data_IF_788631829334
#
_entry.id   IF_788631829334
#
_cell.length_a   1.000
_cell.length_b   1.000
_cell.length_c   1.000
_cell.angle_alpha   90.00
_cell.angle_beta   90.00
_cell.angle_gamma   90.00
#
_symmetry.space_group_name_H-M   'P 1'
#
loop_
_entity.id
_entity.type
_entity.pdbx_description
1 polymer ?
#
# COMPACT_ATOMS: atom_id res chain seq x y z
N UNK A 1 -18.09 1.51 -3.60
CA UNK A 1 -18.83 1.75 -2.86
C UNK A 1 -18.41 0.73 -1.23
N UNK A 2 -18.38 -0.38 -1.64
CA UNK A 2 -18.25 -2.33 -1.05
C UNK A 2 -16.77 -1.81 -0.29
N UNK A 3 -15.72 -1.37 -1.14
CA UNK A 3 -14.16 -1.83 0.03
C UNK A 3 -14.41 -0.39 0.68
N UNK A 4 -15.07 0.77 0.64
CA UNK A 4 -15.28 2.10 1.70
C UNK A 4 -16.18 1.72 2.55
N UNK A 5 -17.01 1.14 2.42
CA UNK A 5 -18.08 0.63 3.46
C UNK A 5 -17.47 -0.67 4.48
N UNK A 6 -16.40 -1.60 3.81
CA UNK A 6 -15.85 -2.61 4.43
C UNK A 6 -14.95 -2.12 5.74
N UNK A 7 -14.13 -0.86 4.91
CA UNK A 7 -12.84 0.32 5.72
C UNK A 7 -13.37 0.96 6.97
N UNK A 8 -14.76 1.77 6.65
CA UNK A 8 -15.57 1.65 8.02
C UNK A 8 -16.24 0.97 8.59
N UNK A 9 -16.57 0.22 8.10
CA UNK A 9 -17.17 -1.02 8.96
C UNK A 9 -16.18 -1.55 9.93
N UNK A 10 -14.54 -2.07 9.45
CA UNK A 10 -13.82 -2.34 10.11
C UNK A 10 -13.27 -1.18 11.23
N UNK A 11 -13.11 0.09 10.75
CA UNK A 11 -12.61 1.31 11.42
C UNK A 11 -14.13 1.11 12.97
N UNK A 12 -14.94 0.82 13.11
CA UNK A 12 -15.88 0.74 13.83
C UNK A 12 -15.63 -0.45 14.83
N UNK A 13 -15.63 -1.43 14.35
CA UNK A 13 -15.80 -2.80 14.86
C UNK A 13 -14.20 -2.64 16.04
N UNK A 14 -13.01 -1.99 15.47
CA UNK A 14 -11.78 -2.06 15.87
C UNK A 14 -12.51 -0.67 17.18
N UNK A 15 -12.56 0.17 17.13
CA UNK A 15 -13.05 1.28 17.83
C UNK A 15 -13.84 0.78 19.15
N UNK A 16 -14.87 0.10 18.67
CA UNK A 16 -15.49 -0.82 19.59
C UNK A 16 -14.72 -1.88 20.53
N UNK A 17 -14.04 -2.75 20.10
CA UNK A 17 -13.17 -3.82 20.66
C UNK A 17 -11.78 -3.01 21.73
N UNK A 18 -11.18 -2.37 20.85
CA UNK A 18 -9.88 -1.41 21.69
C UNK A 18 -10.05 -0.16 21.75
N UNK A 19 -11.42 0.18 22.89
CA UNK A 19 -11.73 1.51 22.53
C UNK A 19 -10.68 2.62 23.61
N UNK A 20 -9.03 1.87 23.66
CA UNK A 20 -8.24 2.56 24.17
C UNK A 20 -7.27 2.90 23.16
N UNK A 21 -7.06 2.67 21.82
CA UNK A 21 -6.29 2.45 20.84
C UNK A 21 -6.27 4.18 20.25
N UNK A 22 -5.09 4.65 20.10
CA UNK A 22 -5.70 5.72 19.26
C UNK A 22 -6.08 5.62 18.02
N UNK A 23 -6.64 7.21 17.58
CA UNK A 23 -7.14 6.99 15.77
C UNK A 23 -5.97 6.52 15.18
N UNK A 24 -5.18 7.16 15.56
CA UNK A 24 -3.70 6.48 14.77
C UNK A 24 -3.69 5.14 14.28
N UNK A 25 -3.38 4.42 14.93
CA UNK A 25 -3.48 2.98 15.28
C UNK A 25 -4.42 2.53 14.65
N UNK A 26 -6.17 2.55 14.87
CA UNK A 26 -6.96 2.56 13.87
C UNK A 26 -6.69 2.45 12.29
N UNK A 27 -6.27 3.52 12.10
CA UNK A 27 -6.61 4.28 10.81
C UNK A 27 -5.18 3.66 10.31
N UNK A 28 -3.78 2.93 10.50
CA UNK A 28 -2.66 2.27 10.21
C UNK A 28 -3.73 0.66 10.04
N UNK A 29 -4.39 0.30 11.29
CA UNK A 29 -5.04 -1.23 9.68
C UNK A 29 -5.91 -0.75 9.21
N UNK A 30 -6.71 0.34 9.16
CA UNK A 30 -7.18 0.81 7.64
C UNK A 30 -6.68 0.61 6.14
N UNK A 31 -5.40 1.26 6.51
CA UNK A 31 -4.77 1.82 5.36
C UNK A 31 -4.12 0.67 5.26
N UNK A 32 -3.52 -0.43 6.18
CA UNK A 32 -2.63 -1.51 5.65
C UNK A 32 -4.04 -2.32 4.63
N UNK A 33 -5.36 -2.30 5.36
CA UNK A 33 -6.52 -3.03 4.14
C UNK A 33 -6.49 -2.16 2.67
N UNK A 34 -6.55 -0.80 2.95
CA UNK A 34 -6.50 -0.23 1.94
C UNK A 34 -5.69 -0.24 1.12
N UNK A 35 -4.36 0.24 1.27
CA UNK A 35 -3.50 0.04 0.51
C UNK A 35 -2.44 -1.43 0.19
N UNK A 36 -2.11 -1.96 1.53
CA UNK A 36 -0.83 -2.58 1.32
C UNK A 36 -2.46 -4.13 0.52
N UNK A 37 -3.26 -4.55 1.39
CA UNK A 37 -3.95 -5.37 0.31
C UNK A 37 -4.98 -5.22 -1.04
N UNK A 38 -5.13 -3.83 -0.92
CA UNK A 38 -6.17 -3.67 -2.28
C UNK A 38 -4.87 -3.09 -3.41
N UNK A 39 -4.47 -2.03 -3.31
CA UNK A 39 -3.54 -1.32 -3.87
C UNK A 39 -2.90 -1.81 -4.09
N UNK A 40 -1.56 -1.86 -3.11
CA UNK A 40 -0.18 -2.46 -3.49
C UNK A 40 0.01 -3.24 -4.40
N UNK A 41 -1.05 -4.67 -4.85
CA UNK A 41 -0.74 -5.47 -5.66
C UNK A 41 -0.94 -5.48 -6.57
N UNK A 42 -1.83 -4.52 -6.82
CA UNK A 42 -2.57 -4.09 -8.60
C UNK A 42 -1.28 -2.80 -9.03
N UNK A 43 -0.61 -1.88 -7.86
CA UNK A 43 0.67 -1.48 -8.31
C UNK A 43 1.77 -2.11 -9.27
N UNK A 44 2.38 -3.40 -8.30
CA UNK A 44 3.42 -4.10 -8.14
C UNK A 44 3.53 -5.15 -9.83
N UNK A 45 1.85 -5.47 -9.63
CA UNK A 45 1.27 -6.43 -11.10
C UNK A 45 0.23 -5.63 -11.46
N UNK A 46 0.20 -4.27 -12.60
CA UNK A 46 -0.80 -3.82 -13.00
C UNK A 46 -1.31 -4.90 -13.94
N UNK A 47 -0.57 -5.49 -14.93
CA UNK A 47 -1.39 -6.56 -16.12
C UNK A 47 -1.77 -7.91 -15.10
N UNK A 48 -1.28 -8.53 -13.94
CA UNK A 48 -2.32 -9.71 -13.31
C UNK A 48 -3.39 -8.95 -12.47
N UNK A 49 -3.60 -7.87 -12.87
CA UNK A 49 -4.70 -7.06 -11.61
C UNK A 49 -5.46 -6.63 -13.04
N UNK A 50 -5.21 -6.63 -14.56
CA UNK A 50 -6.40 -5.67 -15.34
C UNK A 50 -6.27 -4.38 -15.65
N UNK A 51 -5.12 -3.74 -14.91
CA UNK A 51 -4.94 -2.10 -14.58
C UNK A 51 -4.15 -1.81 -16.13
N UNK A 52 -4.20 -2.39 -16.89
CA UNK A 52 -3.22 -2.32 -18.26
C UNK A 52 -3.33 -3.48 -18.79
N UNK A 53 -3.42 -2.86 -20.27
CA UNK A 53 -3.72 -3.86 -21.18
C UNK A 53 -1.75 -4.25 -21.97
N UNK A 54 -1.60 -5.57 -22.17
CA UNK A 54 -0.63 -5.99 -22.65
C UNK A 54 -0.70 -7.08 -23.56
N UNK A 55 -0.28 -6.50 -24.62
CA UNK A 55 0.22 -7.40 -26.08
C UNK A 55 0.01 -8.88 -25.90
N UNK A 56 -0.53 -9.45 -26.16
CA UNK A 56 -1.08 -10.86 -26.41
C UNK A 56 0.52 -11.65 -26.34
N UNK A 57 1.12 -12.21 -25.22
CA UNK A 57 2.24 -12.80 -25.18
C UNK A 57 3.60 -11.90 -24.49
N UNK A 58 3.47 -10.65 -24.42
CA UNK A 58 3.98 -10.02 -23.72
C UNK A 58 3.30 -9.61 -22.36
N UNK A 59 4.42 -9.93 -21.09
CA UNK A 59 4.49 -9.28 -20.11
C UNK A 59 5.03 -7.87 -19.49
N UNK A 60 4.78 -7.48 -18.37
CA UNK A 60 5.75 -6.51 -18.06
C UNK A 60 7.31 -6.58 -18.17
N UNK A 61 7.73 -5.38 -18.74
CA UNK A 61 9.19 -5.42 -18.78
C UNK A 61 9.86 -5.33 -17.37
N UNK A 62 10.96 -6.30 -17.18
CA UNK A 62 11.47 -6.91 -15.91
C UNK A 62 11.97 -5.36 -15.66
N UNK A 63 12.54 -4.74 -15.99
CA UNK A 63 12.57 -3.46 -15.46
C UNK A 63 11.71 -2.16 -14.77
N UNK A 64 10.07 -2.22 -15.70
CA UNK A 64 8.98 -1.70 -15.17
C UNK A 64 8.40 -2.60 -14.08
N UNK A 65 8.99 -3.88 -13.77
CA UNK A 65 8.38 -4.44 -12.70
C UNK A 65 9.03 -4.24 -11.39
N UNK A 66 10.96 -3.96 -11.55
CA UNK A 66 11.07 -3.62 -10.45
C UNK A 66 11.04 -2.24 -10.72
N UNK A 67 11.05 -1.00 -11.13
CA UNK A 67 10.35 0.31 -10.71
C UNK A 67 9.16 0.38 -10.52
N UNK A 68 8.13 -0.52 -10.77
CA UNK A 68 6.61 -0.49 -9.87
C UNK A 68 7.20 -0.87 -8.23
N UNK A 69 7.86 -1.95 -8.15
CA UNK A 69 8.44 -2.59 -6.98
C UNK A 69 8.56 -1.37 -6.14
N UNK A 70 9.58 -0.37 -6.69
CA UNK A 70 10.11 0.29 -5.67
C UNK A 70 8.99 0.91 -5.33
N UNK A 71 7.96 1.74 -6.18
CA UNK A 71 7.29 2.54 -5.94
C UNK A 71 6.32 2.46 -4.69
N UNK A 72 5.92 1.18 -4.82
CA UNK A 72 5.02 -0.24 -4.13
C UNK A 72 5.69 0.28 -2.44
N UNK A 73 6.80 -0.08 -2.77
CA UNK A 73 7.61 -0.07 -1.04
C UNK A 73 7.60 1.16 -0.45
N UNK A 74 7.76 2.42 -1.65
CA UNK A 74 7.92 3.58 -1.03
C UNK A 74 6.53 3.81 -0.79
N UNK A 75 5.40 3.82 -1.11
CA UNK A 75 3.66 3.92 -0.46
C UNK A 75 3.35 3.03 0.35
N UNK A 76 3.86 1.93 0.33
CA UNK A 76 3.73 1.22 1.29
C UNK A 76 4.24 1.59 3.16
N UNK A 77 5.35 2.59 2.69
CA UNK A 77 5.83 2.90 3.88
C UNK A 77 5.65 4.45 4.30
N UNK A 78 4.80 4.92 3.44
CA UNK A 78 3.77 5.97 4.15
C UNK A 78 2.76 5.51 4.37
N UNK A 79 2.12 4.55 3.74
CA UNK A 79 0.70 4.17 4.33
C UNK A 79 0.62 3.93 5.78
N UNK A 80 2.07 3.06 6.03
CA UNK A 80 2.10 2.14 7.61
C UNK A 80 2.85 3.19 8.96
N UNK A 81 3.20 4.97 8.13
CA UNK A 81 3.94 5.61 9.08
C UNK A 81 5.16 5.17 10.16
N UNK A 82 6.00 4.41 9.10
CA UNK A 82 6.79 4.00 9.68
C UNK A 82 7.87 4.28 8.94
N UNK A 83 9.15 5.09 10.05
CA UNK A 83 9.95 5.61 9.54
C UNK A 83 11.02 4.59 8.58
N UNK A 84 11.62 4.52 7.47
CA UNK A 84 12.38 4.31 6.54
C UNK A 84 13.93 4.44 7.57
N UNK A 85 13.73 3.26 8.46
CA UNK A 85 14.84 2.83 8.76
C UNK A 85 15.54 1.12 8.70
N UNK A 86 16.50 0.89 7.43
CA UNK A 86 17.30 -0.27 7.63
C UNK A 86 17.82 -0.16 6.13
N UNK A 87 16.92 0.05 5.14
CA UNK A 87 17.48 0.05 3.63
C UNK A 87 17.74 1.25 2.85
N UNK A 88 19.17 0.70 2.22
CA UNK A 88 19.64 1.64 0.89
C UNK A 88 19.64 2.88 0.58
N UNK A 89 20.96 3.30 1.57
CA UNK A 89 21.30 5.05 1.16
C UNK A 89 20.55 5.76 0.11
N UNK A 90 20.01 5.30 -1.21
CA UNK A 90 19.39 6.00 -1.60
C UNK A 90 17.46 6.11 -1.48
N UNK A 91 17.03 5.40 -0.58
CA UNK A 91 15.69 5.79 -0.42
C UNK A 91 15.40 6.89 1.37
N UNK A 92 16.62 7.22 1.60
CA UNK A 92 16.86 7.67 2.55
C UNK A 92 16.40 9.47 2.66
N UNK A 93 17.00 9.75 0.80
CA UNK A 93 16.57 11.24 0.16
C UNK A 93 14.95 11.21 0.11
N UNK A 94 14.33 10.45 -0.19
CA UNK A 94 12.50 10.31 -0.06
C UNK A 94 12.42 10.09 1.31
N UNK A 95 12.52 10.03 2.31
CA UNK A 95 12.30 10.23 3.57
C UNK A 95 11.87 11.08 3.65
N UNK A 96 12.54 12.45 3.74
CA UNK A 96 11.79 13.77 3.68
C UNK A 96 10.87 14.49 2.83
N UNK A 97 10.32 13.36 2.15
CA UNK A 97 9.34 13.37 1.47
C UNK A 97 7.94 13.20 1.55
N UNK A 98 8.02 11.79 3.21
CA UNK A 98 6.89 11.11 3.42
C UNK A 98 6.77 11.75 5.08
#
# INVERSE_FOLDING_TARGET
>A
YGMRYTAKVLKSSLREKFPDASEDELFKVVGNLLYYRYMNPAIVAPDGFDIIDVAAGGGLHTDHRRNLGSIAKLLQHAASSKSIEGETGQLRTINDYL
#
